data_IF_758380397832
#
_entry.id   IF_758380397832
#
_cell.length_a   1.000
_cell.length_b   1.000
_cell.length_c   1.000
_cell.angle_alpha   90.00
_cell.angle_beta   90.00
_cell.angle_gamma   90.00
#
_symmetry.space_group_name_H-M   'P 1'
#
loop_
_entity.id
_entity.type
_entity.pdbx_description
1 polymer ?
#
# COMPACT_ATOMS: atom_id res chain seq x y z
N UNK A 1 22.95 0.61 43.17
CA UNK A 1 21.71 0.11 42.78
C UNK A 1 22.66 -0.01 41.24
N UNK A 2 23.51 -0.50 40.87
CA UNK A 2 24.45 -1.30 39.55
C UNK A 2 24.55 -2.59 39.63
N UNK A 3 23.96 -2.81 38.36
CA UNK A 3 23.96 -4.56 38.16
C UNK A 3 22.69 -5.43 38.42
N UNK A 4 21.89 -5.27 37.21
CA UNK A 4 21.37 -7.09 37.09
C UNK A 4 20.56 -6.42 35.63
N UNK A 5 21.06 -6.71 34.57
CA UNK A 5 21.04 -6.47 33.48
C UNK A 5 22.16 -6.59 32.26
N UNK A 6 22.92 -7.71 32.62
CA UNK A 6 23.85 -8.21 31.81
C UNK A 6 23.98 -9.90 31.62
N UNK A 7 23.10 -10.29 30.75
CA UNK A 7 22.92 -12.06 31.26
C UNK A 7 22.07 -12.30 29.77
N UNK A 8 22.90 -12.98 28.71
CA UNK A 8 22.62 -13.91 27.94
C UNK A 8 21.24 -13.93 26.78
N UNK A 9 22.02 -13.06 25.86
CA UNK A 9 21.15 -13.01 24.53
C UNK A 9 21.68 -13.69 24.14
N UNK A 10 21.90 -14.36 22.88
CA UNK A 10 23.07 -15.13 21.97
C UNK A 10 23.22 -14.00 21.09
N UNK A 11 24.87 -13.87 20.93
CA UNK A 11 24.76 -12.53 20.19
C UNK A 11 24.79 -12.74 18.39
N UNK A 12 23.77 -13.56 18.04
CA UNK A 12 23.67 -14.31 16.66
C UNK A 12 22.60 -13.17 16.17
N UNK A 13 21.85 -12.13 16.92
CA UNK A 13 20.66 -12.11 16.66
C UNK A 13 20.48 -10.83 16.90
N UNK A 14 21.36 -9.85 17.74
CA UNK A 14 21.32 -8.27 17.63
C UNK A 14 21.71 -7.48 16.02
N UNK A 15 19.91 -7.19 16.18
CA UNK A 15 19.55 -6.40 15.53
C UNK A 15 20.29 -5.75 15.35
N UNK A 16 21.30 -5.34 13.88
CA UNK A 16 21.89 -3.41 14.12
C UNK A 16 20.53 -3.32 12.53
N UNK A 17 18.99 -2.93 12.81
CA UNK A 17 18.45 -2.29 12.10
C UNK A 17 19.37 -0.90 12.28
N UNK A 18 20.00 -0.68 11.66
CA UNK A 18 20.34 0.59 10.70
C UNK A 18 19.50 0.92 9.90
N UNK A 19 18.82 2.34 10.31
CA UNK A 19 17.92 2.71 8.71
C UNK A 19 18.71 2.69 7.89
N UNK A 20 17.95 2.01 6.22
CA UNK A 20 18.90 2.00 5.52
C UNK A 20 19.16 2.92 4.61
N UNK A 21 20.67 3.31 4.18
CA UNK A 21 21.48 4.19 4.07
C UNK A 21 21.77 4.20 2.43
N UNK A 22 20.63 5.26 1.38
CA UNK A 22 20.78 5.14 -0.19
C UNK A 22 20.32 3.81 -0.60
N UNK A 23 18.90 4.33 -1.11
CA UNK A 23 18.40 3.03 -2.16
C UNK A 23 18.91 2.02 -2.84
N UNK A 24 18.32 0.44 -1.91
CA UNK A 24 17.79 -0.57 -2.40
C UNK A 24 16.88 -0.05 -3.53
N UNK A 25 17.52 -0.43 -4.95
CA UNK A 25 16.55 0.08 -5.99
C UNK A 25 15.46 -0.91 -6.40
N UNK A 26 14.48 -0.20 -6.12
CA UNK A 26 12.74 -0.60 -5.76
C UNK A 26 12.69 -1.52 -7.32
N UNK A 27 12.83 -3.25 -6.74
CA UNK A 27 12.72 -3.75 -7.66
C UNK A 27 11.16 -4.23 -8.44
N UNK A 28 10.69 -3.50 -9.12
CA UNK A 28 9.34 -4.07 -10.11
C UNK A 28 9.62 -5.14 -10.49
N UNK A 29 8.83 -6.30 -10.22
CA UNK A 29 8.56 -7.40 -10.23
C UNK A 29 8.61 -7.35 -12.41
N UNK A 30 9.05 -8.03 -13.10
CA UNK A 30 9.16 -8.12 -14.60
C UNK A 30 8.20 -8.23 -14.99
N UNK A 31 7.14 -8.60 -14.80
CA UNK A 31 5.98 -8.79 -15.48
C UNK A 31 4.77 -7.97 -15.28
N UNK A 32 5.10 -6.93 -14.40
CA UNK A 32 4.10 -5.84 -14.55
C UNK A 32 4.32 -5.14 -15.70
N UNK A 33 3.21 -4.81 -16.16
CA UNK A 33 2.45 -4.23 -17.56
C UNK A 33 2.18 -2.86 -17.16
N UNK A 34 1.18 -2.91 -16.25
CA UNK A 34 0.96 -1.50 -15.83
C UNK A 34 0.78 -1.20 -14.61
N UNK A 35 1.94 0.14 -14.31
CA UNK A 35 2.90 0.38 -13.12
C UNK A 35 2.06 1.71 -12.59
N UNK A 36 1.22 1.75 -12.02
CA UNK A 36 0.85 3.49 -11.15
C UNK A 36 1.53 3.28 -9.71
N UNK A 37 2.23 4.65 -9.76
CA UNK A 37 3.15 5.33 -8.61
C UNK A 37 1.98 5.72 -7.57
N UNK A 38 1.79 6.11 -6.72
CA UNK A 38 1.16 6.85 -5.12
C UNK A 38 2.49 7.87 -4.50
N UNK A 39 2.86 8.82 -4.67
CA UNK A 39 3.63 9.70 -4.54
C UNK A 39 2.78 10.13 -2.88
N UNK A 40 3.05 9.45 -1.99
CA UNK A 40 2.32 10.09 -0.46
C UNK A 40 2.90 11.02 0.36
N UNK A 41 2.18 12.42 0.24
CA UNK A 41 2.68 13.69 1.13
C UNK A 41 2.39 13.49 2.68
N UNK A 42 1.78 12.48 3.10
CA UNK A 42 1.37 12.02 5.03
C UNK A 42 0.09 11.94 5.12
N UNK A 43 -0.70 11.66 3.62
CA UNK A 43 -2.47 11.04 3.67
C UNK A 43 -2.56 10.26 4.60
N UNK A 44 -3.72 10.48 5.41
CA UNK A 44 -4.30 9.21 5.67
C UNK A 44 -4.70 7.91 5.14
N UNK A 45 -4.79 8.11 3.78
CA UNK A 45 -5.48 7.61 2.39
C UNK A 45 -4.61 6.86 1.51
N UNK A 46 -3.60 7.03 1.62
CA UNK A 46 -2.40 6.60 0.28
C UNK A 46 -2.50 5.16 0.26
N UNK A 47 -2.69 4.77 1.51
CA UNK A 47 -3.06 2.78 1.44
C UNK A 47 -4.02 2.94 0.59
N UNK A 48 -5.33 3.71 0.88
CA UNK A 48 -6.73 3.40 0.19
C UNK A 48 -6.78 3.97 -1.39
N UNK A 49 -5.95 4.31 -1.66
CA UNK A 49 -5.32 5.18 -2.88
C UNK A 49 -4.62 3.91 -4.12
N UNK A 50 -3.88 3.34 -3.59
CA UNK A 50 -3.02 2.18 -3.65
C UNK A 50 -3.79 0.94 -4.48
N UNK A 51 -4.85 0.40 -2.79
CA UNK A 51 -5.81 -0.30 -3.09
C UNK A 51 -6.79 -0.28 -4.06
N UNK A 52 -7.46 0.80 -4.45
CA UNK A 52 -8.61 1.15 -5.27
C UNK A 52 -7.68 0.92 -6.86
N UNK A 53 -6.73 1.16 -6.83
CA UNK A 53 -5.79 1.09 -8.41
C UNK A 53 -5.57 -0.52 -8.28
N UNK A 54 -5.42 -1.13 -7.63
CA UNK A 54 -5.15 -3.02 -7.26
C UNK A 54 -6.37 -3.02 -7.89
N UNK A 55 -7.40 -3.26 -6.94
CA UNK A 55 -9.20 -3.25 -7.47
C UNK A 55 -9.66 -3.02 -8.65
N UNK A 56 -9.14 -1.68 -9.54
CA UNK A 56 -9.13 -1.63 -10.52
C UNK A 56 -8.48 -2.50 -11.90
N UNK A 57 -7.33 -3.66 -11.25
CA UNK A 57 -6.60 -4.45 -12.26
C UNK A 57 -5.41 -3.56 -12.50
N UNK A 58 -4.88 -2.71 -11.90
CA UNK A 58 -3.34 -2.29 -11.90
C UNK A 58 -2.66 -2.30 -11.06
N UNK A 59 -1.43 -2.69 -11.02
CA UNK A 59 -0.28 -2.53 -10.19
C UNK A 59 -0.36 -1.47 -9.56
N UNK A 60 -0.08 -1.09 -8.30
CA UNK A 60 0.39 0.05 -7.27
C UNK A 60 1.64 0.04 -6.54
N UNK A 61 2.25 1.02 -6.57
CA UNK A 61 3.04 1.26 -5.78
C UNK A 61 3.24 2.80 -4.89
N UNK A 62 3.47 2.36 -3.51
CA UNK A 62 3.53 3.81 -2.71
C UNK A 62 4.90 4.24 -2.63
N UNK A 63 5.25 5.92 -2.80
CA UNK A 63 6.60 6.34 -2.37
C UNK A 63 6.57 7.30 -2.09
N UNK A 64 7.45 7.82 -0.45
CA UNK A 64 7.39 8.80 -0.31
C UNK A 64 7.43 10.37 -1.06
N UNK A 65 6.65 11.19 -1.02
CA UNK A 65 6.86 12.39 -1.95
C UNK A 65 8.03 12.71 -2.19
N UNK A 66 8.80 12.66 -1.66
CA UNK A 66 10.44 13.23 -1.84
C UNK A 66 11.13 12.19 -2.81
N UNK A 67 10.41 11.14 -2.95
CA UNK A 67 11.30 10.49 -4.49
C UNK A 67 12.17 11.35 -5.43
N UNK A 68 12.98 10.84 -5.47
CA UNK A 68 14.04 11.56 -7.00
C UNK A 68 13.08 11.31 -8.06
N UNK A 69 13.17 11.97 -8.79
CA UNK A 69 12.43 12.06 -10.51
C UNK A 69 13.03 11.14 -11.32
N UNK A 70 14.61 10.77 -11.02
CA UNK A 70 15.10 10.09 -11.85
C UNK A 70 15.07 8.73 -11.52
N UNK A 71 14.87 8.49 -10.10
CA UNK A 71 14.20 6.99 -9.60
C UNK A 71 12.95 6.86 -10.31
N UNK A 72 11.96 7.93 -9.84
CA UNK A 72 10.40 7.47 -10.28
C UNK A 72 10.43 7.34 -11.78
N UNK A 73 10.82 7.73 -12.71
CA UNK A 73 11.08 8.27 -13.78
C UNK A 73 12.12 6.42 -14.46
N UNK A 74 12.44 5.74 -13.91
CA UNK A 74 13.37 4.90 -13.91
C UNK A 74 12.12 3.13 -13.68
N UNK A 75 11.30 3.44 -13.18
CA UNK A 75 10.33 2.62 -13.08
C UNK A 75 9.50 2.37 -14.45
N UNK A 76 9.50 3.79 -14.97
CA UNK A 76 8.66 3.68 -15.83
C UNK A 76 7.10 3.69 -15.46
N UNK A 77 6.43 4.22 -14.81
CA UNK A 77 4.53 4.50 -14.56
C UNK A 77 4.18 5.17 -15.49
N UNK A 78 2.84 4.05 -16.04
CA UNK A 78 1.89 4.60 -16.52
C UNK A 78 1.25 5.93 -16.53
N UNK A 79 1.12 6.06 -15.08
CA UNK A 79 0.41 7.22 -14.50
C UNK A 79 1.09 7.49 -13.14
N UNK A 80 0.60 8.58 -12.34
CA UNK A 80 1.40 9.19 -11.24
C UNK A 80 0.03 9.82 -10.31
N UNK A 81 -0.39 9.10 -9.09
CA UNK A 81 -0.61 10.10 -8.53
C UNK A 81 -0.69 10.73 -7.34
N UNK A 82 -0.60 11.82 -7.05
CA UNK A 82 0.01 12.73 -6.11
C UNK A 82 -1.00 12.48 -4.84
N UNK A 83 -1.03 12.09 -3.48
CA UNK A 83 -1.95 11.77 -2.32
C UNK A 83 -2.73 13.88 -1.76
N UNK A 84 -3.16 13.36 -0.84
CA UNK A 84 -3.40 14.16 -0.25
C UNK A 84 -2.45 14.51 0.45
N UNK A 85 -2.74 15.54 1.76
CA UNK A 85 -1.27 15.92 2.92
C UNK A 85 -2.37 16.96 3.98
N UNK A 86 -1.88 16.94 5.24
CA UNK A 86 -2.40 17.64 6.23
C UNK A 86 -2.28 18.89 5.71
N UNK A 87 -0.82 19.08 5.36
CA UNK A 87 -0.13 20.59 5.19
C UNK A 87 -0.80 21.40 4.47
N UNK A 88 -0.74 22.80 4.12
CA UNK A 88 -0.94 23.88 3.43
C UNK A 88 0.36 23.54 2.39
N UNK A 89 0.43 23.95 0.92
CA UNK A 89 1.59 24.29 0.18
C UNK A 89 2.51 25.42 0.60
N UNK A 90 1.86 26.36 1.30
CA UNK A 90 2.75 27.39 1.70
C UNK A 90 3.28 27.06 3.12
N UNK A 91 3.07 26.31 3.79
CA UNK A 91 3.41 26.32 4.96
C UNK A 91 5.25 26.01 4.99
N UNK A 92 5.93 26.55 5.70
CA UNK A 92 7.57 25.94 6.08
C UNK A 92 8.13 24.58 6.49
N UNK A 93 8.57 24.08 5.22
CA UNK A 93 8.68 22.74 5.42
C UNK A 93 7.39 21.85 4.71
N UNK A 94 6.67 22.41 3.85
CA UNK A 94 5.77 21.77 3.05
C UNK A 94 6.25 20.74 2.28
N UNK A 95 5.77 19.13 2.18
CA UNK A 95 6.03 17.92 1.42
C UNK A 95 6.00 18.48 -0.16
N UNK A 96 6.92 18.23 -0.53
CA UNK A 96 7.23 19.03 -2.02
C UNK A 96 7.92 17.63 -2.81
N UNK A 97 7.11 17.51 -4.04
CA UNK A 97 7.47 16.78 -5.54
C UNK A 97 9.06 17.49 -6.19
N UNK A 98 9.68 16.46 -6.88
CA UNK A 98 10.26 17.60 -8.17
C UNK A 98 9.44 18.12 -8.86
N UNK A 99 9.03 19.28 -9.02
CA UNK A 99 8.51 20.32 -10.37
C UNK A 99 8.34 19.69 -11.83
N UNK A 100 9.94 19.28 -11.93
CA UNK A 100 10.14 17.87 -13.33
C UNK A 100 9.26 17.41 -13.75
N UNK A 101 8.50 16.48 -12.32
CA UNK A 101 7.54 15.56 -12.58
C UNK A 101 6.39 16.21 -13.84
N UNK A 102 5.85 17.39 -13.59
CA UNK A 102 4.78 18.12 -14.40
C UNK A 102 5.36 17.96 -15.95
N UNK A 103 6.60 17.95 -16.05
CA UNK A 103 6.94 18.21 -17.56
C UNK A 103 7.42 16.92 -18.20
N UNK A 104 7.66 15.91 -17.55
CA UNK A 104 8.09 14.46 -17.80
C UNK A 104 7.11 13.80 -18.45
N UNK A 105 5.99 14.35 -18.87
CA UNK A 105 5.23 13.84 -20.35
C UNK A 105 4.27 12.23 -19.49
N UNK A 106 4.71 12.21 -17.91
CA UNK A 106 3.72 10.69 -17.50
C UNK A 106 2.12 11.72 -16.80
N UNK A 107 1.16 10.94 -17.72
CA UNK A 107 0.05 11.04 -16.78
C UNK A 107 -0.27 11.70 -15.27
N UNK A 108 -0.63 12.43 -14.67
CA UNK A 108 -0.55 12.64 -13.45
C UNK A 108 -1.74 13.20 -12.94
N UNK A 109 -2.00 12.25 -11.58
CA UNK A 109 -3.83 12.95 -10.50
C UNK A 109 -3.16 13.53 -9.52
N UNK A 110 -3.12 14.95 -9.65
CA UNK A 110 -3.19 15.28 -7.71
C UNK A 110 -4.78 15.45 -7.03
N UNK A 111 -4.54 14.57 -5.54
CA UNK A 111 -5.92 14.57 -5.15
C UNK A 111 -5.63 15.29 -3.78
N UNK A 112 -6.90 16.69 -3.48
CA UNK A 112 -6.77 17.56 -2.20
C UNK A 112 -5.03 18.61 -2.61
N UNK A 113 -4.08 18.18 -1.47
CA UNK A 113 -2.96 18.72 -1.20
C UNK A 113 -2.27 18.63 -2.44
N UNK A 114 -2.53 17.19 -3.12
CA UNK A 114 -1.67 17.07 -4.65
C UNK A 114 -2.19 17.46 -5.46
N UNK A 115 -3.22 17.84 -5.59
CA UNK A 115 -3.87 19.48 -6.30
C UNK A 115 -3.45 20.70 -6.59
N UNK A 116 -3.31 21.24 -4.98
CA UNK A 116 -2.88 21.91 -4.60
C UNK A 116 -1.83 22.32 -5.24
N UNK A 117 -0.58 21.47 -5.13
CA UNK A 117 0.57 21.54 -4.96
C UNK A 117 1.25 21.13 -6.45
N UNK A 118 0.57 20.82 -7.49
CA UNK A 118 0.37 20.68 -8.51
C UNK A 118 0.02 22.26 -9.27
N UNK A 119 -0.93 22.99 -8.82
CA UNK A 119 -1.66 24.13 -8.54
C UNK A 119 -0.71 25.26 -8.85
N UNK A 120 -0.08 25.37 -7.76
CA UNK A 120 1.02 26.36 -6.64
C UNK A 120 1.99 26.22 -8.22
N UNK A 121 2.78 24.97 -8.12
CA UNK A 121 4.09 24.90 -8.72
C UNK A 121 4.00 25.52 -10.14
N UNK A 122 2.83 24.74 -10.81
CA UNK A 122 2.68 25.95 -12.67
C UNK A 122 2.09 27.62 -12.40
N UNK A 123 2.09 28.01 -11.47
CA UNK A 123 2.03 28.96 -11.69
C UNK A 123 0.62 29.96 -11.24
N UNK A 124 -0.55 28.78 -10.93
CA UNK A 124 -1.69 29.02 -10.60
C UNK A 124 -1.59 29.90 -9.00
N UNK A 125 -3.19 30.16 -8.45
CA UNK A 125 -3.18 30.97 -6.85
C UNK A 125 -3.69 29.54 -6.37
N UNK A 126 -3.41 29.27 -5.37
CA UNK A 126 -3.85 28.61 -4.17
C UNK A 126 -3.91 29.52 -2.48
N UNK A 127 -4.48 28.85 -1.79
CA UNK A 127 -5.13 29.47 -0.53
C UNK A 127 -5.93 28.67 0.22
N UNK A 128 -6.48 29.72 1.37
CA UNK A 128 -6.99 29.07 2.53
C UNK A 128 -8.60 29.51 1.47
N UNK A 129 -9.55 28.52 1.87
CA UNK A 129 -11.15 28.87 1.02
C UNK A 129 -11.39 28.82 2.25
N UNK A 130 -12.69 30.43 1.97
CA UNK A 130 -13.50 31.37 2.53
C UNK A 130 -14.37 30.54 3.64
N UNK A 131 -14.68 29.05 2.75
CA UNK A 131 -15.00 28.11 3.67
C UNK A 131 -14.39 26.74 3.96
N UNK A 132 -14.10 26.24 5.55
CA UNK A 132 -13.88 24.97 5.35
C UNK A 132 -14.43 23.97 4.66
N UNK A 133 -14.21 22.92 3.73
CA UNK A 133 -15.10 21.69 3.53
C UNK A 133 -15.20 21.13 4.17
N UNK A 134 -15.36 20.38 4.91
CA UNK A 134 -15.16 18.42 5.26
C UNK A 134 -16.35 18.30 5.28
N UNK A 135 -16.13 16.96 4.70
CA UNK A 135 -17.84 15.62 4.55
C UNK A 135 -18.28 16.16 2.99
N UNK A 136 -19.28 15.38 3.53
CA UNK A 136 -20.26 15.34 2.24
C UNK A 136 -20.62 16.61 1.58
N UNK A 137 -20.31 16.79 -0.12
CA UNK A 137 -20.37 18.16 -0.44
C UNK A 137 -20.85 17.98 -1.96
N UNK A 138 -22.05 18.73 -2.52
CA UNK A 138 -22.48 18.50 -3.87
C UNK A 138 -21.43 19.02 -4.93
N UNK A 139 -21.07 18.37 -6.00
CA UNK A 139 -20.01 18.63 -6.92
C UNK A 139 -21.33 18.56 -7.95
N UNK A 140 -20.80 19.24 -8.99
CA UNK A 140 -21.25 19.93 -10.34
C UNK A 140 -20.65 19.49 -11.64
N UNK A 141 -20.47 18.67 -11.98
CA UNK A 141 -19.71 18.71 -13.22
C UNK A 141 -19.88 19.73 -14.56
N UNK A 142 -18.56 20.30 -15.00
CA UNK A 142 -18.72 21.35 -15.88
C UNK A 142 -18.02 20.63 -16.99
N UNK A 143 -17.27 19.24 -17.16
CA UNK A 143 -16.60 18.83 -18.42
C UNK A 143 -17.88 18.16 -19.07
N UNK A 144 -17.41 18.43 -20.50
CA UNK A 144 -18.66 17.83 -21.80
C UNK A 144 -19.14 16.00 -20.93
N UNK A 145 -20.08 15.68 -21.52
CA UNK A 145 -20.01 14.25 -21.64
C UNK A 145 -19.45 13.48 -22.90
N UNK A 146 -18.52 12.79 -22.38
CA UNK A 146 -18.26 11.80 -23.32
C UNK A 146 -17.73 10.34 -22.49
N UNK A 147 -17.14 9.21 -22.95
CA UNK A 147 -16.73 7.89 -22.30
C UNK A 147 -15.30 8.76 -21.78
N UNK A 148 -14.95 9.12 -22.80
CA UNK A 148 -12.92 9.67 -23.23
C UNK A 148 -12.73 10.32 -21.52
N UNK A 149 -13.94 11.44 -21.23
CA UNK A 149 -13.45 12.44 -20.03
C UNK A 149 -13.33 11.62 -18.59
N UNK A 150 -12.83 12.52 -17.94
CA UNK A 150 -12.43 12.30 -16.27
C UNK A 150 -14.06 11.63 -15.83
N UNK A 151 -15.04 12.49 -15.83
CA UNK A 151 -16.28 11.86 -15.61
C UNK A 151 -17.24 11.38 -16.18
N UNK A 152 -16.76 10.40 -17.38
CA UNK A 152 -17.54 9.92 -18.39
C UNK A 152 -18.04 8.88 -17.89
N UNK A 153 -19.50 8.81 -18.14
CA UNK A 153 -20.52 7.98 -17.77
C UNK A 153 -20.94 8.38 -16.06
N UNK A 154 -20.52 9.49 -15.57
CA UNK A 154 -21.15 9.52 -14.07
C UNK A 154 -22.65 10.66 -14.40
N UNK A 155 -22.98 11.10 -13.62
CA UNK A 155 -24.23 11.86 -13.40
C UNK A 155 -23.52 13.51 -13.42
N UNK A 156 -24.47 14.56 -13.77
CA UNK A 156 -23.67 15.89 -13.55
C UNK A 156 -23.92 15.80 -12.29
N UNK A 157 -24.98 15.61 -11.09
CA UNK A 157 -24.72 16.42 -10.16
C UNK A 157 -24.06 15.38 -9.06
N UNK A 158 -23.16 15.18 -8.40
CA UNK A 158 -22.50 14.17 -7.76
C UNK A 158 -22.60 14.47 -5.75
N UNK A 159 -22.29 13.61 -4.81
CA UNK A 159 -22.13 13.96 -3.72
C UNK A 159 -20.58 13.46 -3.77
N UNK A 160 -19.87 14.02 -2.91
CA UNK A 160 -18.29 13.38 -2.67
C UNK A 160 -17.63 13.83 -1.35
N UNK A 161 -16.92 13.49 -0.85
CA UNK A 161 -15.99 13.36 0.32
C UNK A 161 -14.88 14.83 -0.15
N UNK A 162 -15.37 15.81 0.66
CA UNK A 162 -14.43 17.16 0.82
C UNK A 162 -13.70 16.87 2.16
N UNK A 163 -12.24 17.32 1.85
CA UNK A 163 -11.38 17.49 3.30
C UNK A 163 -10.30 18.14 3.14
N UNK A 164 -10.31 20.28 2.55
CA UNK A 164 -9.33 20.53 2.17
C UNK A 164 -9.92 22.00 3.35
N UNK A 165 -8.61 22.69 3.99
CA UNK A 165 -8.46 23.86 4.29
C UNK A 165 -8.28 24.71 2.93
N UNK A 166 -8.03 24.67 2.14
CA UNK A 166 -7.21 25.27 1.00
C UNK A 166 -7.76 24.68 -0.08
N UNK A 167 -7.85 25.84 -1.03
CA UNK A 167 -8.45 25.86 -2.64
C UNK A 167 -7.51 26.43 -3.64
N UNK A 168 -7.88 25.90 -5.05
CA UNK A 168 -7.08 26.79 -6.13
C UNK A 168 -8.09 28.29 -6.74
N UNK A 169 -8.06 29.50 -6.49
CA UNK A 169 -8.21 30.35 -6.64
C UNK A 169 -7.98 30.75 -7.89
N UNK A 170 -7.22 30.11 -8.50
CA UNK A 170 -6.61 30.55 -10.13
C UNK A 170 -5.93 29.55 -10.63
N UNK A 171 -6.44 29.11 -11.79
CA UNK A 171 -5.90 27.80 -12.95
C UNK A 171 -4.82 28.41 -13.23
N UNK A 172 -3.80 27.54 -13.17
CA UNK A 172 -1.95 27.20 -14.34
C UNK A 172 -3.19 27.70 -15.80
N UNK A 173 -1.41 27.86 -16.44
CA UNK A 173 -1.66 27.96 -17.41
C UNK A 173 -2.02 27.07 -18.45
N UNK A 174 -3.05 26.67 -18.99
CA UNK A 174 -3.62 25.40 -19.72
C UNK A 174 -4.41 24.62 -19.31
N UNK A 175 -4.88 25.23 -17.82
CA UNK A 175 -5.78 24.11 -16.92
C UNK A 175 -7.19 24.75 -17.37
N UNK A 176 -8.03 23.81 -17.47
CA UNK A 176 -9.64 24.10 -17.14
C UNK A 176 -10.89 23.42 -16.22
N UNK A 177 -11.79 24.23 -15.53
CA UNK A 177 -11.77 23.26 -14.56
C UNK A 177 -12.73 22.21 -14.78
N UNK A 178 -13.01 21.12 -14.64
CA UNK A 178 -13.73 19.94 -14.86
C UNK A 178 -15.44 20.01 -14.19
N UNK A 179 -14.96 20.60 -12.70
CA UNK A 179 -16.06 20.57 -12.01
C UNK A 179 -15.88 21.75 -10.74
N UNK A 180 -17.07 22.20 -10.05
CA UNK A 180 -17.28 22.91 -9.33
C UNK A 180 -17.66 22.05 -7.83
N UNK A 181 -17.89 23.21 -6.79
CA UNK A 181 -18.82 22.50 -5.48
C UNK A 181 -19.25 24.22 -5.15
N UNK A 182 -20.24 24.59 -4.14
CA UNK A 182 -21.09 25.46 -3.59
C UNK A 182 -19.89 26.42 -3.54
N UNK A 183 -18.37 25.77 -3.20
CA UNK A 183 -17.58 26.50 -2.14
C UNK A 183 -16.10 26.57 -2.50
N UNK A 184 -15.92 25.79 -3.59
CA UNK A 184 -14.29 25.72 -4.32
C UNK A 184 -15.00 25.44 -6.17
N UNK A 185 -14.53 26.93 -6.26
CA UNK A 185 -14.86 27.33 -8.07
C UNK A 185 -14.08 26.27 -8.57
N UNK A 186 -13.36 25.48 -8.32
CA UNK A 186 -12.22 24.56 -9.02
C UNK A 186 -11.89 23.30 -8.65
N UNK A 187 -13.25 22.23 -8.50
CA UNK A 187 -13.00 21.67 -7.41
C UNK A 187 -12.66 19.84 -8.25
N UNK A 188 -12.54 20.21 -9.61
CA UNK A 188 -11.74 19.04 -10.35
C UNK A 188 -11.17 20.31 -11.35
N UNK A 189 -9.78 19.94 -12.07
CA UNK A 189 -9.17 20.69 -12.73
C UNK A 189 -8.27 19.53 -14.01
N UNK A 190 -8.04 20.45 -15.02
CA UNK A 190 -7.20 19.32 -15.66
C UNK A 190 -6.43 20.48 -16.95
N UNK A 191 -5.39 20.24 -16.92
CA UNK A 191 -4.56 20.01 -18.26
C UNK A 191 -4.51 19.03 -19.16
N UNK A 192 -5.33 18.75 -20.32
CA UNK A 192 -5.89 17.50 -21.38
C UNK A 192 -4.35 17.55 -22.28
N UNK A 193 -3.65 18.15 -22.11
CA UNK A 193 -2.49 18.28 -23.06
C UNK A 193 -1.19 17.84 -22.66
N UNK A 194 -1.20 18.31 -21.53
CA UNK A 194 0.14 17.59 -20.50
C UNK A 194 -0.61 16.15 -19.80
N UNK A 195 -1.74 15.95 -19.98
CA UNK A 195 -2.49 15.14 -19.22
C UNK A 195 -2.49 15.15 -17.64
N UNK A 196 -1.92 16.07 -17.06
CA UNK A 196 -2.31 16.42 -15.60
C UNK A 196 -3.82 16.56 -15.22
N UNK A 197 -3.92 16.01 -14.02
CA UNK A 197 -5.10 16.30 -13.65
C UNK A 197 -5.35 16.36 -11.86
N UNK A 198 -6.06 17.18 -11.38
CA UNK A 198 -6.44 17.35 -10.16
C UNK A 198 -7.88 16.90 -9.74
N UNK A 199 -7.90 16.53 -8.42
CA UNK A 199 -9.39 16.61 -7.47
C UNK A 199 -9.00 17.26 -6.25
N UNK A 200 -10.21 17.91 -5.96
CA UNK A 200 -9.84 18.31 -4.72
C UNK A 200 -11.03 17.57 -3.64
N UNK A 201 -11.90 16.52 -4.08
CA UNK A 201 -12.35 15.15 -3.16
C UNK A 201 -11.50 14.30 -3.32
N UNK A 202 -11.76 13.43 -2.87
CA UNK A 202 -10.47 11.79 -2.31
C UNK A 202 -12.04 10.75 -3.05
N UNK A 203 -11.54 11.04 -4.20
CA UNK A 203 -12.38 9.66 -4.99
C UNK A 203 -12.33 8.05 -4.13
N UNK A 204 -11.17 7.79 -3.63
CA UNK A 204 -10.54 6.55 -2.79
C UNK A 204 -11.73 6.22 -1.71
N UNK A 205 -11.97 7.23 -1.03
CA UNK A 205 -12.95 6.67 0.14
C UNK A 205 -14.47 6.24 -0.30
N UNK A 206 -15.03 5.57 0.50
CA UNK A 206 -16.76 4.80 0.24
C UNK A 206 -17.51 6.22 0.36
N UNK A 207 -16.82 7.37 1.16
CA UNK A 207 -18.02 8.81 1.19
C UNK A 207 -17.88 9.01 -0.04
N UNK A 208 -17.07 8.79 -1.23
CA UNK A 208 -17.62 8.93 -2.75
C UNK A 208 -17.85 8.10 -3.45
N UNK A 209 -19.02 7.70 -3.51
CA UNK A 209 -19.77 6.09 -3.98
C UNK A 209 -19.15 6.25 -5.20
N UNK A 210 -18.97 7.07 -6.13
CA UNK A 210 -18.61 7.21 -7.66
C UNK A 210 -17.00 7.91 -8.02
N UNK A 211 -16.49 7.46 -7.07
CA UNK A 211 -14.81 7.66 -6.69
C UNK A 211 -13.58 6.99 -7.42
N UNK A 212 -14.13 5.19 -7.54
CA UNK A 212 -13.85 4.35 -8.12
C UNK A 212 -14.05 4.71 -10.03
N UNK A 213 -14.98 5.05 -10.38
CA UNK A 213 -15.07 5.19 -11.47
C UNK A 213 -14.47 6.34 -12.04
N UNK A 214 -14.06 7.60 -11.30
CA UNK A 214 -12.86 8.84 -11.92
C UNK A 214 -11.66 7.90 -11.80
N UNK A 215 -11.32 7.28 -10.82
CA UNK A 215 -10.14 6.30 -10.78
C UNK A 215 -9.81 5.68 -11.96
N UNK A 216 -10.84 4.69 -12.14
CA UNK A 216 -11.13 3.97 -13.35
C UNK A 216 -11.01 4.34 -14.61
N UNK A 217 -11.27 5.55 -15.37
CA UNK A 217 -11.53 6.84 -16.19
C UNK A 217 -9.77 6.94 -16.18
N UNK A 218 -9.55 7.81 -15.10
CA UNK A 218 -7.99 7.88 -15.07
C UNK A 218 -6.73 7.19 -15.67
N UNK A 219 -7.03 5.95 -14.87
CA UNK A 219 -6.34 4.92 -15.20
C UNK A 219 -6.53 4.06 -17.04
N UNK A 220 -7.94 3.95 -17.25
CA UNK A 220 -7.56 3.59 -18.45
C UNK A 220 -7.73 4.30 -19.90
N UNK A 221 -8.51 5.98 -19.76
CA UNK A 221 -8.96 6.53 -20.48
C UNK A 221 -7.30 7.78 -20.86
N UNK A 222 -6.86 8.02 -19.47
CA UNK A 222 -5.60 8.88 -19.78
C UNK A 222 -4.45 8.01 -19.55
N UNK A 223 -3.91 7.18 -18.55
CA UNK A 223 -2.88 6.38 -18.56
C UNK A 223 -2.94 5.50 -19.58
N UNK A 224 -3.71 4.81 -19.94
CA UNK A 224 -4.05 3.77 -21.42
C UNK A 224 -3.44 2.65 -20.73
N UNK A 225 -3.91 2.21 -19.46
CA UNK A 225 -3.54 1.11 -18.69
C UNK A 225 -4.53 -0.22 -19.24
N UNK A 226 -4.05 -1.69 -19.17
CA UNK A 226 -4.96 -2.70 -19.49
C UNK A 226 -5.73 -3.42 -18.95
N UNK A 227 -5.78 -3.30 -17.77
CA UNK A 227 -6.01 -4.07 -16.46
C UNK A 227 -5.20 -5.23 -15.87
N UNK A 228 -3.89 -5.30 -16.64
CA UNK A 228 -3.24 -6.67 -16.86
C UNK A 228 -2.90 -7.28 -15.69
N UNK A 229 -3.15 -6.81 -14.38
CA UNK A 229 -3.23 -7.40 -12.88
C UNK A 229 -4.10 -8.64 -13.11
N UNK A 230 -4.07 -9.38 -12.23
CA UNK A 230 -4.86 -10.30 -11.46
C UNK A 230 -4.25 -11.08 -10.69
N UNK A 231 -5.01 -12.00 -9.54
CA UNK A 231 -4.06 -12.53 -8.61
C UNK A 231 -3.68 -14.04 -9.24
N UNK A 232 -4.54 -14.22 -10.28
CA UNK A 232 -3.98 -16.03 -11.28
C UNK A 232 -2.49 -15.29 -11.59
N UNK A 233 -2.53 -14.25 -12.80
CA UNK A 233 -0.84 -13.95 -12.81
C UNK A 233 0.16 -13.57 -11.51
N UNK A 234 -0.54 -12.91 -10.66
CA UNK A 234 0.48 -12.91 -9.70
C UNK A 234 0.64 -14.17 -9.11
N UNK A 235 -0.01 -15.09 -8.31
CA UNK A 235 0.26 -16.29 -8.45
C UNK A 235 1.51 -16.75 -9.37
N UNK A 236 1.53 -17.46 -10.62
CA UNK A 236 2.70 -17.80 -10.98
C UNK A 236 3.65 -17.44 -11.37
N UNK A 237 4.06 -15.64 -11.58
CA UNK A 237 4.93 -15.17 -11.28
C UNK A 237 5.61 -15.14 -9.68
N UNK A 238 4.99 -15.54 -8.72
CA UNK A 238 5.64 -15.21 -7.31
C UNK A 238 6.35 -16.43 -7.05
N UNK A 239 5.75 -17.93 -7.64
CA UNK A 239 6.02 -19.59 -7.89
C UNK A 239 7.15 -19.37 -8.65
N UNK A 240 7.18 -18.58 -9.53
CA UNK A 240 8.63 -18.65 -10.78
C UNK A 240 9.60 -17.56 -9.67
N UNK A 241 9.14 -16.64 -9.66
CA UNK A 241 10.34 -15.99 -8.74
C UNK A 241 11.26 -16.63 -7.44
N UNK A 242 9.88 -17.49 -6.47
CA UNK A 242 10.76 -18.22 -5.40
C UNK A 242 11.19 -19.06 -5.91
N UNK A 243 11.08 -19.81 -7.10
CA UNK A 243 11.89 -21.22 -7.57
C UNK A 243 13.08 -20.66 -8.25
N UNK A 244 13.40 -19.44 -8.59
CA UNK A 244 14.80 -18.61 -9.31
C UNK A 244 15.58 -18.60 -8.34
N UNK A 245 14.63 -17.86 -6.80
CA UNK A 245 15.79 -17.09 -5.78
C UNK A 245 16.48 -18.38 -5.12
N UNK A 246 15.50 -19.42 -4.79
CA UNK A 246 15.95 -20.78 -3.65
C UNK A 246 16.49 -21.53 -4.50
N UNK A 247 16.35 -21.58 -5.95
CA UNK A 247 17.16 -22.68 -7.03
C UNK A 247 17.12 -24.13 -6.98
N UNK A 248 18.10 -24.73 -5.78
CA UNK A 248 18.13 -26.29 -5.84
C UNK A 248 18.29 -26.30 -4.12
N UNK A 249 17.88 -25.24 -3.40
CA UNK A 249 18.05 -24.89 -2.16
C UNK A 249 17.12 -25.85 -1.11
N UNK A 250 16.60 -25.25 0.35
CA UNK A 250 15.47 -25.84 1.08
C UNK A 250 14.72 -24.48 1.55
N UNK A 251 13.78 -24.51 1.88
CA UNK A 251 13.16 -23.64 2.88
C UNK A 251 12.41 -23.99 3.82
N UNK A 252 12.57 -23.10 5.34
CA UNK A 252 11.44 -23.48 6.36
C UNK A 252 10.61 -22.56 6.59
N UNK A 253 9.69 -22.72 6.90
CA UNK A 253 8.21 -21.76 6.66
C UNK A 253 7.54 -21.48 8.43
N UNK A 254 7.83 -21.12 9.11
CA UNK A 254 6.84 -20.87 10.07
C UNK A 254 5.30 -20.65 10.30
N UNK A 255 4.63 -21.68 10.37
CA UNK A 255 2.95 -21.82 10.06
C UNK A 255 2.69 -20.92 11.26
N UNK A 256 1.39 -20.31 11.17
CA UNK A 256 0.50 -19.46 12.62
C UNK A 256 -0.54 -19.66 12.32
N UNK A 257 -1.37 -20.25 11.14
CA UNK A 257 -2.82 -20.45 11.40
C UNK A 257 -3.55 -19.70 10.58
N UNK A 258 -2.48 -18.55 10.36
CA UNK A 258 -2.99 -17.09 9.81
C UNK A 258 -2.86 -17.33 8.38
N UNK A 259 -4.06 -16.62 7.62
CA UNK A 259 -4.01 -16.54 6.12
C UNK A 259 -2.60 -15.83 5.48
N UNK A 260 -1.89 -15.28 5.88
CA UNK A 260 -0.62 -14.73 5.61
C UNK A 260 0.69 -15.76 5.64
N UNK A 261 0.87 -16.91 6.53
CA UNK A 261 1.80 -17.62 6.97
C UNK A 261 1.22 -18.69 5.65
N UNK A 262 -0.39 -19.18 5.52
CA UNK A 262 -0.89 -20.01 4.87
C UNK A 262 -0.70 -19.61 3.60
N UNK A 263 -0.98 -18.13 2.92
CA UNK A 263 -0.95 -17.95 1.36
C UNK A 263 0.96 -18.00 1.43
N UNK A 264 1.74 -17.69 1.85
CA UNK A 264 3.10 -17.64 1.59
C UNK A 264 3.55 -19.21 1.80
N UNK A 265 3.22 -20.25 2.41
CA UNK A 265 3.40 -21.91 2.60
C UNK A 265 2.86 -22.72 1.44
N UNK A 266 1.53 -22.04 0.81
CA UNK A 266 0.61 -22.24 -0.33
C UNK A 266 1.65 -21.98 -1.53
N UNK A 267 1.95 -20.75 -1.85
CA UNK A 267 3.08 -20.21 -3.34
C UNK A 267 4.29 -20.78 -2.68
N UNK A 268 5.06 -21.02 -1.77
CA UNK A 268 6.87 -21.88 -1.49
C UNK A 268 6.12 -23.02 -1.84
N UNK A 269 5.06 -23.82 -1.40
CA UNK A 269 5.16 -25.13 -2.01
C UNK A 269 4.68 -25.56 -3.15
N UNK A 270 3.91 -25.07 -3.96
CA UNK A 270 3.94 -24.90 -5.24
C UNK A 270 5.11 -24.45 -5.87
N UNK A 271 5.69 -23.60 -5.63
CA UNK A 271 6.97 -23.50 -6.30
C UNK A 271 8.27 -24.33 -6.03
N UNK A 272 8.34 -24.73 -4.69
CA UNK A 272 9.51 -25.90 -4.59
C UNK A 272 9.04 -27.17 -3.91
N UNK A 273 7.78 -27.21 -4.27
CA UNK A 273 7.09 -28.74 -3.69
C UNK A 273 7.92 -29.06 -1.91
N UNK A 274 8.19 -30.28 -2.22
CA UNK A 274 8.76 -31.48 -0.60
C UNK A 274 10.02 -30.59 -0.08
N UNK A 275 10.77 -29.67 -1.04
CA UNK A 275 11.50 -28.61 -0.50
C UNK A 275 11.62 -27.91 0.20
N UNK A 276 10.11 -27.36 0.55
CA UNK A 276 9.70 -26.63 2.09
C UNK A 276 9.16 -27.75 2.86
N UNK A 277 9.74 -26.86 4.49
CA UNK A 277 9.44 -27.94 5.40
C UNK A 277 8.32 -26.75 6.83
N UNK A 278 7.56 -26.69 6.82
CA UNK A 278 6.69 -26.37 7.66
C UNK A 278 6.60 -26.20 9.07
N UNK A 279 7.26 -25.47 10.04
CA UNK A 279 6.99 -25.81 11.54
C UNK A 279 5.85 -25.01 12.28
N UNK A 280 4.67 -25.78 12.31
CA UNK A 280 3.54 -25.19 13.37
C UNK A 280 3.99 -25.37 14.69
N UNK A 281 3.77 -24.25 15.39
CA UNK A 281 3.90 -24.58 17.04
C UNK A 281 2.78 -24.28 17.66
N UNK A 282 1.97 -25.61 18.32
CA UNK A 282 1.01 -25.24 18.90
C UNK A 282 1.27 -24.67 20.27
N UNK A 283 1.32 -23.83 20.23
CA UNK A 283 1.17 -23.30 22.21
C UNK A 283 0.35 -22.74 23.13
N UNK A 284 -0.52 -23.71 22.39
CA UNK A 284 -1.89 -23.73 23.69
C UNK A 284 -2.73 -22.39 23.95
N UNK A 285 -2.40 -21.90 23.09
CA UNK A 285 -3.39 -20.18 23.35
C UNK A 285 -4.37 -20.28 22.18
N UNK A 286 -4.01 -20.96 21.20
CA UNK A 286 -5.17 -21.02 19.88
C UNK A 286 -6.43 -21.18 20.11
N UNK A 287 -7.42 -20.66 19.33
CA UNK A 287 -8.61 -21.02 19.45
C UNK A 287 -9.31 -23.07 19.12
N UNK A 288 -10.12 -23.05 19.59
CA UNK A 288 -10.88 -24.08 19.82
C UNK A 288 -11.12 -24.54 18.18
N UNK A 289 -10.17 -26.35 18.02
CA UNK A 289 -9.90 -26.50 16.74
C UNK A 289 -9.07 -26.04 16.19
N UNK A 290 -8.30 -25.37 16.01
CA UNK A 290 -7.30 -24.41 15.57
C UNK A 290 -6.05 -25.26 14.70
N UNK A 291 -5.32 -26.01 16.33
CA UNK A 291 -4.63 -26.85 15.77
C UNK A 291 -4.68 -28.24 14.43
N UNK A 292 -5.98 -28.55 15.06
CA UNK A 292 -6.53 -29.98 14.07
C UNK A 292 -6.65 -29.66 12.77
N UNK A 293 -7.36 -28.22 12.46
CA UNK A 293 -7.82 -27.36 11.30
C UNK A 293 -6.30 -27.30 10.59
N UNK A 294 -5.55 -26.77 11.05
CA UNK A 294 -4.34 -26.21 10.41
C UNK A 294 -3.57 -27.72 10.23
N UNK A 295 -3.88 -28.41 10.69
CA UNK A 295 -2.86 -30.10 10.50
C UNK A 295 -3.49 -30.35 9.43
N UNK A 296 -4.90 -30.32 9.38
CA UNK A 296 -5.53 -31.29 8.69
C UNK A 296 -5.75 -30.73 7.24
N UNK A 297 -5.66 -29.70 7.31
CA UNK A 297 -5.44 -28.87 5.94
C UNK A 297 -3.83 -28.59 4.76
N UNK A 298 -2.95 -28.37 5.71
CA UNK A 298 -1.28 -28.71 5.28
C UNK A 298 -1.10 -30.06 5.31
N UNK A 299 -1.35 -30.25 5.95
CA UNK A 299 -0.93 -32.33 5.81
C UNK A 299 -1.52 -32.82 4.84
N UNK A 300 -2.69 -33.13 5.27
CA UNK A 300 -3.97 -33.68 4.54
C UNK A 300 -4.59 -33.73 3.62
N UNK A 301 -4.65 -32.45 3.27
CA UNK A 301 -5.20 -31.52 1.76
C UNK A 301 -3.89 -31.36 0.39
N UNK A 302 -3.03 -30.53 1.47
CA UNK A 302 -1.84 -29.77 0.69
C UNK A 302 -0.63 -31.00 0.87
N UNK A 303 -0.74 -31.91 1.27
CA UNK A 303 0.54 -32.66 1.51
C UNK A 303 1.85 -32.12 2.01
N UNK A 304 1.81 -30.92 2.70
CA UNK A 304 3.07 -30.28 2.83
C UNK A 304 3.83 -30.92 3.84
N UNK A 305 5.32 -30.91 3.80
CA UNK A 305 5.76 -31.37 5.02
C UNK A 305 5.52 -30.65 6.44
N UNK A 306 4.69 -31.26 7.15
CA UNK A 306 4.28 -30.24 8.64
C UNK A 306 5.35 -31.07 9.61
N UNK A 307 5.96 -30.34 10.02
CA UNK A 307 6.84 -30.79 11.47
C UNK A 307 5.43 -29.67 12.54
N UNK A 308 4.34 -30.55 13.53
CA UNK A 308 3.75 -30.03 14.71
C UNK A 308 4.07 -30.41 15.47
N UNK A 309 4.34 -29.48 16.56
CA UNK A 309 5.11 -29.09 17.66
C UNK A 309 4.11 -29.14 18.67
N UNK A 310 3.69 -29.64 19.55
CA UNK A 310 2.60 -29.42 20.70
C UNK A 310 3.54 -29.14 22.18
N UNK A 311 3.71 -27.52 22.06
CA UNK A 311 4.17 -26.76 23.56
C UNK A 311 3.52 -26.06 24.38
N UNK A 312 1.78 -27.25 24.26
CA UNK A 312 1.03 -26.09 25.22
C UNK A 312 1.31 -25.96 26.61
N UNK A 313 1.75 -26.76 27.53
CA UNK A 313 2.35 -26.99 28.59
C UNK A 313 3.57 -25.91 28.85
N UNK A 314 4.75 -26.16 27.60
CA UNK A 314 5.50 -25.01 27.75
C UNK A 314 5.61 -23.98 28.12
N UNK A 315 4.32 -23.44 27.02
CA UNK A 315 4.02 -21.96 27.73
C UNK A 315 3.26 -21.23 28.56
N UNK A 316 2.32 -22.60 28.82
CA UNK A 316 0.90 -22.08 30.31
C UNK A 316 2.13 -21.76 31.34
N UNK A 317 2.90 -23.15 31.14
CA UNK A 317 4.34 -22.93 33.15
C UNK A 317 5.15 -21.72 32.88
N UNK A 318 5.43 -21.38 31.21
CA UNK A 318 5.84 -20.03 31.44
C UNK A 318 5.05 -19.24 32.10
N UNK A 319 3.69 -18.66 31.84
CA UNK A 319 3.03 -17.80 31.85
C UNK A 319 2.26 -17.59 33.44
N UNK A 320 2.59 -18.72 34.23
CA UNK A 320 2.38 -19.05 35.30
C UNK A 320 2.40 -17.90 36.82
N UNK A 321 1.25 -17.51 37.11
CA UNK A 321 1.40 -15.97 37.96
C UNK A 321 1.71 -14.79 36.73
N UNK A 322 1.85 -14.69 35.67
CA UNK A 322 1.86 -13.33 35.26
C UNK A 322 0.84 -12.98 34.98
N UNK A 323 0.64 -11.62 35.38
CA UNK A 323 -0.63 -11.14 35.02
C UNK A 323 -0.34 -9.62 34.02
N UNK A 324 0.37 -8.82 34.29
CA UNK A 324 1.34 -8.12 33.22
C UNK A 324 0.99 -8.20 31.92
N UNK A 325 0.38 -7.85 31.12
CA UNK A 325 0.07 -8.02 29.65
C UNK A 325 1.49 -7.93 28.76
N UNK A 326 2.60 -7.17 28.91
CA UNK A 326 3.53 -6.62 27.89
C UNK A 326 4.34 -8.03 28.61
N UNK A 327 4.48 -8.39 29.74
CA UNK A 327 5.34 -9.43 30.25
C UNK A 327 4.89 -11.08 29.96
N UNK A 328 3.52 -11.07 29.91
CA UNK A 328 2.98 -11.92 28.51
C UNK A 328 3.68 -11.95 27.52
N UNK A 329 3.42 -11.04 26.54
CA UNK A 329 3.62 -10.99 25.30
C UNK A 329 5.24 -11.04 25.59
N UNK A 330 5.99 -10.44 25.75
CA UNK A 330 7.42 -11.16 26.22
C UNK A 330 7.81 -12.67 26.36
N UNK A 331 6.83 -12.83 27.33
CA UNK A 331 7.24 -14.41 27.27
C UNK A 331 6.63 -15.32 26.53
N UNK A 332 5.53 -14.97 25.85
CA UNK A 332 4.90 -15.84 24.73
C UNK A 332 5.81 -15.59 23.35
N UNK A 333 6.43 -14.80 23.27
CA UNK A 333 6.90 -13.99 21.92
C UNK A 333 8.89 -14.75 21.75
N UNK A 334 9.45 -14.65 23.06
CA UNK A 334 10.30 -15.18 23.16
C UNK A 334 10.82 -16.77 23.23
N UNK A 335 9.41 -17.65 24.41
CA UNK A 335 9.38 -18.94 23.99
C UNK A 335 8.99 -19.21 22.44
N UNK A 336 8.02 -18.81 22.19
CA UNK A 336 7.99 -19.51 20.50
C UNK A 336 8.81 -19.23 19.78
N UNK A 337 10.26 -18.11 19.93
CA UNK A 337 11.19 -18.08 18.95
C UNK A 337 12.13 -19.19 19.58
N UNK A 338 12.55 -19.74 20.72
CA UNK A 338 12.94 -20.46 21.50
C UNK A 338 12.40 -22.40 20.76
N UNK A 339 11.13 -22.32 20.40
CA UNK A 339 11.04 -23.51 20.13
C UNK A 339 11.21 -23.54 18.54
N UNK A 340 10.78 -22.35 17.74
CA UNK A 340 11.03 -22.73 16.87
C UNK A 340 12.28 -22.83 16.35
N UNK A 341 13.15 -22.02 17.04
CA UNK A 341 14.76 -22.31 16.38
C UNK A 341 15.05 -23.77 17.02
N UNK A 342 14.93 -24.45 18.51
CA UNK A 342 15.15 -25.93 18.87
C UNK A 342 14.64 -27.05 17.18
N UNK A 343 13.51 -26.77 16.69
CA UNK A 343 13.25 -27.67 15.53
C UNK A 343 14.26 -27.17 14.17
N UNK A 344 14.19 -25.92 14.02
CA UNK A 344 14.70 -25.71 12.93
C UNK A 344 16.24 -26.18 12.80
N UNK A 345 16.61 -26.17 13.97
CA UNK A 345 18.23 -27.21 14.17
C UNK A 345 17.96 -28.65 14.02
N UNK A 346 17.02 -29.03 14.09
CA UNK A 346 16.91 -30.29 13.59
C UNK A 346 16.52 -31.29 12.01
N UNK A 347 16.42 -29.85 11.92
CA UNK A 347 16.25 -30.41 9.53
C UNK A 347 17.46 -29.93 8.79
#
# INVERSE_FOLDING_TARGET
MSRILEGAVPTAWASTARAPAATEAIEIPRSVQDLVVVLDFGAQYSQLIARRVRELRVYSLILPFDTPLADLLALRPQGIILSGGPASVYDPGAPRCDPGLFTAGVPTLGICYGMQLMAHDLGGLTGPAARREYGRTRLFVDEPEGPEHLFGGLERRLICWMSHGDTVHRLPAGFATLAHSDHSPHAAIADRARRLYGLQFHPEVSHTPWGSDVLRNFLYQVCGCTASWSMESFVERAVDEIRAQIAAGRAICALSGGVDSAAAAGLAFRAIGDRLTCVFVDHGLLRRGEAEQVVEVFRDHFGVSLVHVDAGRRFLDRLRGVVDPERKRTLIGNEFITVFADEAARL
#
